data_IF_663881121655
#
_entry.id   IF_663881121655
#
_cell.length_a   1.000
_cell.length_b   1.000
_cell.length_c   1.000
_cell.angle_alpha   90.00
_cell.angle_beta   90.00
_cell.angle_gamma   90.00
#
_symmetry.space_group_name_H-M   'P 1'
#
loop_
_entity.id
_entity.type
_entity.pdbx_description
1 polymer ?
#
# COMPACT_ATOMS: atom_id res chain seq x y z
N UNK A 1 -7.69 4.74 -10.21
CA UNK A 1 -7.60 3.80 -10.91
C UNK A 1 -8.23 2.65 -10.29
N UNK A 2 -8.89 2.04 -11.39
CA UNK A 2 -9.45 0.65 -11.17
C UNK A 2 -8.69 -0.64 -10.14
N UNK A 3 -9.51 -1.31 -9.39
CA UNK A 3 -8.83 -2.41 -8.46
C UNK A 3 -9.65 -3.17 -9.01
N UNK A 4 -9.19 -4.83 -8.44
CA UNK A 4 -9.89 -5.50 -8.68
C UNK A 4 -11.31 -5.50 -7.68
N UNK A 5 -11.47 -5.32 -6.78
CA UNK A 5 -13.10 -4.46 -6.68
C UNK A 5 -14.23 -4.04 -7.21
N UNK A 6 -13.45 -3.28 -8.00
CA UNK A 6 -13.88 -2.28 -9.17
C UNK A 6 -14.62 -2.77 -10.22
N UNK A 7 -14.62 -3.67 -10.52
CA UNK A 7 -15.24 -4.54 -11.45
C UNK A 7 -16.85 -4.94 -11.19
N UNK A 8 -17.10 -4.89 -9.98
CA UNK A 8 -18.51 -5.21 -9.08
C UNK A 8 -19.02 -4.01 -8.87
N UNK A 9 -18.53 -3.24 -8.00
CA UNK A 9 -18.87 -1.96 -7.88
C UNK A 9 -19.38 -0.86 -8.88
N UNK A 10 -18.57 -0.78 -10.16
CA UNK A 10 -18.68 -0.15 -11.33
C UNK A 10 -17.98 1.37 -10.86
N UNK A 11 -18.16 2.33 -11.56
CA UNK A 11 -17.41 3.44 -11.78
C UNK A 11 -17.97 4.19 -10.87
N UNK A 12 -17.19 5.47 -10.27
CA UNK A 12 -17.51 6.81 -9.42
C UNK A 12 -18.21 7.65 -10.23
N UNK A 13 -19.66 8.38 -9.61
CA UNK A 13 -20.78 9.05 -10.63
C UNK A 13 -19.72 9.88 -11.19
N UNK A 14 -20.22 9.98 -12.20
CA UNK A 14 -19.59 11.39 -13.44
C UNK A 14 -19.64 12.95 -12.87
N UNK A 15 -20.84 13.18 -11.53
CA UNK A 15 -20.58 14.32 -11.20
C UNK A 15 -19.29 14.49 -9.81
N UNK A 16 -18.78 13.54 -9.29
CA UNK A 16 -17.50 13.49 -8.69
C UNK A 16 -16.18 14.05 -9.29
N UNK A 17 -16.32 14.14 -11.20
CA UNK A 17 -15.15 14.00 -11.54
C UNK A 17 -13.98 13.69 -11.42
N UNK A 18 -14.07 12.59 -11.37
CA UNK A 18 -13.12 11.37 -11.30
C UNK A 18 -12.78 10.53 -11.96
N UNK A 19 -11.48 10.98 -12.52
CA UNK A 19 -11.05 10.58 -13.83
C UNK A 19 -10.66 9.33 -13.00
N UNK A 20 -11.30 7.52 -14.01
CA UNK A 20 -11.06 6.33 -14.18
C UNK A 20 -9.43 5.88 -14.60
N UNK A 21 -9.11 5.51 -14.17
CA UNK A 21 -8.02 4.68 -15.24
C UNK A 21 -7.28 3.29 -15.09
N UNK A 22 -7.09 2.86 -15.88
CA UNK A 22 -6.65 1.28 -15.85
C UNK A 22 -5.31 1.08 -15.64
N UNK A 23 -4.75 0.18 -14.81
CA UNK A 23 -3.56 -0.32 -14.69
C UNK A 23 -2.54 -0.70 -15.31
N UNK A 24 -1.33 -0.63 -15.67
CA UNK A 24 -0.33 0.41 -15.02
C UNK A 24 -0.90 1.79 -15.73
N UNK A 25 -0.43 2.87 -14.72
CA UNK A 25 -1.11 4.29 -15.31
C UNK A 25 0.09 5.01 -14.87
N UNK A 26 0.58 5.81 -16.01
CA UNK A 26 2.07 6.86 -15.93
C UNK A 26 1.62 7.68 -14.98
N UNK A 27 2.39 8.14 -14.32
CA UNK A 27 2.08 9.04 -13.03
C UNK A 27 3.98 9.72 -13.06
N UNK A 28 4.40 10.23 -14.03
CA UNK A 28 5.70 10.20 -13.86
C UNK A 28 6.12 11.35 -12.77
N UNK A 29 7.12 11.10 -11.75
CA UNK A 29 8.42 10.18 -12.21
C UNK A 29 8.34 8.77 -11.74
N UNK A 30 6.87 8.61 -11.33
CA UNK A 30 6.01 7.30 -11.07
C UNK A 30 5.09 6.38 -12.13
N UNK A 31 4.66 5.28 -11.57
CA UNK A 31 3.92 4.52 -12.25
C UNK A 31 3.01 4.03 -11.19
N UNK A 32 1.76 4.49 -11.63
CA UNK A 32 0.86 4.24 -10.49
C UNK A 32 0.07 2.42 -10.92
N UNK A 33 -0.21 1.55 -9.90
CA UNK A 33 -0.42 0.37 -10.12
C UNK A 33 -1.44 -0.17 -8.96
N UNK A 34 -2.06 -1.06 -9.37
CA UNK A 34 -3.17 -1.64 -8.21
C UNK A 34 -2.61 -2.50 -7.40
N UNK A 35 -2.09 -3.88 -8.14
CA UNK A 35 -1.09 -4.68 -8.27
C UNK A 35 0.23 -4.54 -7.79
N UNK A 36 1.39 -5.03 -6.89
CA UNK A 36 2.72 -4.76 -6.86
C UNK A 36 3.49 -5.28 -7.67
N UNK A 37 3.57 -4.45 -8.54
CA UNK A 37 4.88 -4.96 -9.69
C UNK A 37 6.68 -4.41 -9.18
N UNK A 38 7.15 -5.32 -9.77
CA UNK A 38 8.53 -4.31 -10.34
C UNK A 38 8.85 -4.35 -11.59
N UNK A 39 8.56 -3.06 -11.49
CA UNK A 39 8.59 -2.04 -13.13
C UNK A 39 10.20 -2.25 -13.92
N UNK A 40 10.34 -2.19 -15.16
CA UNK A 40 11.83 -2.23 -15.85
C UNK A 40 12.48 -0.63 -15.59
N UNK A 41 11.54 0.24 -15.40
CA UNK A 41 11.82 2.04 -15.23
C UNK A 41 11.21 2.39 -14.15
N UNK A 42 11.74 3.47 -13.62
CA UNK A 42 10.81 4.17 -12.76
C UNK A 42 10.78 3.15 -11.76
N UNK A 43 9.42 3.90 -10.62
CA UNK A 43 9.13 4.04 -9.41
C UNK A 43 7.53 3.58 -9.31
N UNK A 44 7.44 2.21 -8.57
CA UNK A 44 5.65 2.04 -9.00
C UNK A 44 5.00 2.41 -7.63
N UNK A 45 4.39 2.70 -7.40
CA UNK A 45 3.31 3.29 -6.65
C UNK A 45 1.68 2.04 -6.23
N UNK A 46 1.64 1.18 -5.36
CA UNK A 46 0.96 0.16 -5.40
C UNK A 46 0.09 0.18 -4.03
N UNK A 47 -1.16 -0.72 -4.39
CA UNK A 47 -2.18 -0.89 -3.17
C UNK A 47 -2.08 -2.39 -3.38
N UNK A 48 -3.36 -2.78 -3.30
CA UNK A 48 -3.82 -4.60 -3.46
C UNK A 48 -3.54 -5.14 -2.00
N UNK A 49 -1.93 -5.25 -1.82
CA UNK A 49 -2.09 -6.16 -0.48
C UNK A 49 -2.54 -5.88 0.90
N UNK A 50 -2.79 -4.50 1.44
CA UNK A 50 -3.10 -4.16 2.93
C UNK A 50 -2.22 -4.68 3.77
N UNK A 51 -0.75 -3.94 3.35
CA UNK A 51 0.26 -4.59 4.24
C UNK A 51 -0.13 -4.16 6.12
N UNK A 52 0.73 -5.26 6.58
CA UNK A 52 0.43 -5.09 7.80
C UNK A 52 1.37 -5.62 8.96
N UNK A 53 2.17 -4.53 10.01
CA UNK A 53 2.93 -5.20 10.52
C UNK A 53 2.41 -5.56 12.20
N UNK A 54 3.39 -6.44 12.92
CA UNK A 54 3.13 -6.41 14.37
C UNK A 54 4.08 -5.64 15.27
N UNK A 55 3.54 -4.25 15.82
CA UNK A 55 4.95 -4.21 17.05
C UNK A 55 4.42 -4.65 18.11
N UNK A 56 5.47 -4.51 18.75
CA UNK A 56 5.29 -5.31 20.59
C UNK A 56 5.99 -4.13 21.34
N UNK A 57 5.25 -3.92 22.33
CA UNK A 57 5.53 -2.84 23.19
C UNK A 57 6.42 -3.51 24.58
N UNK A 58 6.72 -2.69 25.65
CA UNK A 58 7.20 -3.32 26.18
C UNK A 58 7.07 -4.29 27.30
N UNK A 59 5.49 -4.09 27.49
CA UNK A 59 5.01 -5.26 28.18
C UNK A 59 4.23 -6.32 27.44
N UNK A 60 4.98 -6.67 26.46
CA UNK A 60 4.59 -7.47 26.10
C UNK A 60 3.46 -7.92 25.24
N UNK A 61 2.61 -6.74 25.19
CA UNK A 61 1.87 -6.10 24.12
C UNK A 61 2.04 -6.31 23.14
N UNK A 62 0.86 -6.69 21.91
CA UNK A 62 1.18 -6.96 20.74
C UNK A 62 0.03 -5.74 20.09
N UNK A 63 0.40 -5.19 18.25
CA UNK A 63 -0.30 -4.88 17.99
C UNK A 63 -0.22 -4.62 16.17
N UNK A 64 -1.62 -4.72 15.70
CA UNK A 64 -1.42 -5.16 14.53
C UNK A 64 -1.54 -3.66 13.54
N UNK A 65 -0.54 -3.05 13.00
CA UNK A 65 -0.46 -1.65 12.41
C UNK A 65 -0.39 -2.29 10.94
N UNK A 66 -1.33 -1.07 9.91
CA UNK A 66 -1.28 -0.59 8.90
C UNK A 66 0.21 -0.01 8.39
N UNK A 67 0.68 -0.62 7.60
CA UNK A 67 2.40 -0.10 7.14
C UNK A 67 2.44 0.40 5.52
N UNK A 68 2.86 1.20 5.14
CA UNK A 68 3.68 1.40 4.31
C UNK A 68 5.20 -0.03 3.73
N UNK A 69 4.97 -0.32 2.62
CA UNK A 69 6.66 -1.42 2.28
C UNK A 69 7.24 -0.40 1.35
N UNK A 70 8.51 -0.11 1.79
CA UNK A 70 9.24 1.16 0.78
C UNK A 70 10.33 -0.04 0.09
N UNK A 71 10.40 -0.25 -0.72
CA UNK A 71 10.89 -1.20 -1.81
C UNK A 71 12.01 -0.37 -2.75
N UNK A 72 13.35 -0.92 -3.41
CA UNK A 72 13.81 -0.33 -4.46
C UNK A 72 13.19 0.45 -5.16
N UNK A 73 12.11 -0.21 -5.55
CA UNK A 73 11.68 0.11 -7.26
C UNK A 73 10.25 0.12 -7.24
N UNK A 74 9.60 -0.19 -5.93
CA UNK A 74 8.13 0.18 -5.21
C UNK A 74 8.12 0.45 -4.12
N UNK A 75 6.77 0.88 -3.63
CA UNK A 75 6.05 1.47 -2.66
C UNK A 75 4.89 0.50 -2.51
N UNK A 76 4.31 0.26 -1.72
CA UNK A 76 3.01 -0.53 -1.64
C UNK A 76 2.28 -0.32 -0.36
N UNK A 77 1.44 0.85 -0.62
CA UNK A 77 0.17 1.69 0.16
C UNK A 77 -0.36 0.74 1.05
N UNK A 78 -0.63 1.41 2.38
CA UNK A 78 -1.57 0.63 3.21
C UNK A 78 -2.89 1.04 2.79
N UNK A 79 -3.50 0.00 3.17
CA UNK A 79 -4.99 -0.09 3.01
C UNK A 79 -5.43 1.70 3.36
N UNK A 80 -6.10 2.48 2.70
CA UNK A 80 -6.80 3.23 2.72
C UNK A 80 -8.24 2.89 4.00
N UNK A 81 -8.95 2.21 3.76
CA UNK A 81 -10.42 1.83 4.73
C UNK A 81 -10.15 1.31 5.79
N UNK A 82 -10.95 1.60 6.88
CA UNK A 82 -10.50 0.69 8.16
C UNK A 82 -11.17 -0.56 8.36
N UNK A 83 -12.23 -0.94 7.05
CA UNK A 83 -12.79 -2.11 7.50
C UNK A 83 -12.19 -3.49 6.27
N UNK A 84 -10.88 -3.37 5.91
CA UNK A 84 -9.87 -3.38 5.28
C UNK A 84 -9.49 -5.15 6.22
N UNK A 85 -8.99 -6.03 5.88
CA UNK A 85 -8.03 -7.11 6.90
C UNK A 85 -6.77 -6.13 6.20
N UNK A 86 -5.56 -7.00 7.74
CA UNK A 86 -4.07 -6.14 7.06
C UNK A 86 -3.73 -8.07 6.94
N UNK A 87 -3.11 -7.91 5.77
CA UNK A 87 -2.00 -9.08 4.86
C UNK A 87 -0.85 -9.08 5.72
N UNK A 88 0.17 -10.44 6.30
CA UNK A 88 1.43 -10.20 6.53
C UNK A 88 2.42 -9.70 5.14
N UNK A 89 2.58 -9.09 5.25
CA UNK A 89 3.77 -8.39 4.22
C UNK A 89 5.08 -9.35 3.89
N UNK A 90 4.65 -10.11 3.02
CA UNK A 90 6.17 -10.55 2.63
C UNK A 90 7.25 -9.81 2.49
N UNK A 91 8.77 -9.65 3.05
CA UNK A 91 9.55 -8.89 2.67
C UNK A 91 10.39 -9.00 1.27
N UNK A 92 10.55 -8.07 0.70
CA UNK A 92 12.02 -8.10 -0.18
C UNK A 92 13.26 -7.66 0.45
N UNK A 93 13.76 -8.13 -0.43
CA UNK A 93 15.73 -7.64 0.12
C UNK A 93 15.28 -6.25 -0.02
N UNK A 94 15.77 -5.32 1.11
CA UNK A 94 15.64 -3.70 1.25
C UNK A 94 14.65 -3.44 0.95
N UNK A 95 13.38 -3.73 1.50
CA UNK A 95 12.75 -3.32 1.90
C UNK A 95 12.13 -2.76 2.99
N UNK A 96 11.54 -1.35 3.61
CA UNK A 96 11.69 -0.75 4.83
C UNK A 96 10.22 -1.02 5.21
N UNK A 97 9.89 -0.62 6.16
CA UNK A 97 8.18 -0.94 6.55
C UNK A 97 7.92 0.26 7.83
N UNK A 98 7.11 1.35 7.32
CA UNK A 98 6.74 2.52 8.11
C UNK A 98 5.33 1.78 8.15
N UNK A 99 5.20 1.65 9.57
CA UNK A 99 3.63 1.74 10.91
C UNK A 99 3.44 2.72 10.87
N UNK A 100 1.66 2.18 10.33
CA UNK A 100 0.65 3.85 10.91
C UNK A 100 -0.03 3.45 12.28
N UNK A 101 0.10 4.42 13.07
CA UNK A 101 -0.91 4.14 13.85
C UNK A 101 -0.88 5.78 14.59
N UNK A 102 -2.69 5.74 14.22
CA UNK A 102 -3.59 7.51 14.09
C UNK A 102 -2.87 8.04 13.39
N UNK A 103 -2.60 8.97 13.97
CA UNK A 103 -1.67 10.21 12.58
C UNK A 103 -0.11 10.13 12.79
N UNK A 104 0.54 9.11 13.42
CA UNK A 104 1.83 9.18 13.45
C UNK A 104 1.93 7.53 13.15
N UNK A 105 3.61 8.26 12.34
CA UNK A 105 4.59 6.85 11.31
C UNK A 105 5.32 7.09 12.18
N UNK A 106 6.02 5.15 12.13
CA UNK A 106 6.75 4.64 12.78
C UNK A 106 7.60 4.13 11.86
N UNK A 107 9.22 4.49 11.36
CA UNK A 107 9.79 3.69 10.54
C UNK A 107 10.43 2.58 11.63
N UNK A 108 10.15 1.25 10.94
CA UNK A 108 10.73 0.23 11.59
C UNK A 108 12.56 -0.30 11.65
N UNK A 109 12.93 -0.91 12.69
CA UNK A 109 14.19 -1.56 12.79
C UNK A 109 14.28 -2.13 11.19
N UNK A 110 15.66 -2.29 10.84
CA UNK A 110 15.24 -3.35 9.44
C UNK A 110 16.75 -3.86 10.38
N UNK A 111 16.30 -5.77 9.90
CA UNK A 111 16.35 -6.97 10.20
C UNK A 111 17.82 -7.43 9.34
#
# INVERSE_FOLDING_TARGET
MRGNHDTHAGDPPAAWGVTVVAEPHPLAPFLACHVPVAPRSGYALCGHVHPGVTVHGAAGEAERLPCFVLGRSRAILPAFGSFTGLARAAPLAGDRFVALAGSRLFALPQN
#
